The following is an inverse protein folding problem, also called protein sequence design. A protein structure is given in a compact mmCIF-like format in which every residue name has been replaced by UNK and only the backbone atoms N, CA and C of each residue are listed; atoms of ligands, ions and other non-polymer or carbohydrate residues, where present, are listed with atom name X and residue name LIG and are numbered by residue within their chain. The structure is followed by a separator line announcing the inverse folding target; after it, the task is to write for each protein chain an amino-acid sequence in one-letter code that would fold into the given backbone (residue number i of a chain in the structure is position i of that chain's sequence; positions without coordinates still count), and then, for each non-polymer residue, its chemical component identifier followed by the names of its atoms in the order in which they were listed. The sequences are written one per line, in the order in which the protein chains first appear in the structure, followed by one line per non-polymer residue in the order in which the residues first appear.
data_IF_804411944177
#
_entry.id   IF_804411944177
#
_cell.length_a   1.000
_cell.length_b   1.000
_cell.length_c   1.000
_cell.angle_alpha   90.00
_cell.angle_beta   90.00
_cell.angle_gamma   90.00
#
_symmetry.space_group_name_H-M   'P 1'
#
loop_
_entity.id
_entity.type
_entity.pdbx_description
1 polymer ?
#
# COMPACT_ATOMS: atom_id res chain seq x y z
N UNK A 1 -18.21 26.37 5.63
CA UNK A 1 -19.29 26.97 5.23
C UNK A 1 -19.64 26.22 3.71
N UNK A 2 -20.35 25.21 3.26
CA UNK A 2 -21.05 24.98 2.19
C UNK A 2 -20.65 22.96 2.18
N UNK A 3 -21.08 22.43 2.91
CA UNK A 3 -21.37 20.48 2.87
C UNK A 3 -22.27 20.52 2.05
N UNK A 4 -21.81 19.08 1.37
CA UNK A 4 -22.59 19.09 0.11
C UNK A 4 -23.93 18.24 0.48
N UNK A 5 -25.02 17.97 0.03
CA UNK A 5 -26.36 16.97 0.64
C UNK A 5 -25.93 16.20 -0.63
N UNK A 6 -25.65 14.61 -0.36
CA UNK A 6 -26.09 13.56 -1.58
C UNK A 6 -27.85 13.45 -1.05
N UNK A 7 -28.59 13.30 -1.30
CA UNK A 7 -29.98 13.37 -1.81
C UNK A 7 -29.87 11.70 -2.03
N UNK A 8 -30.13 10.85 -0.29
CA UNK A 8 -31.32 9.15 -0.84
C UNK A 8 -32.28 9.00 -1.56
N UNK A 9 -32.69 8.27 -2.19
CA UNK A 9 -34.06 7.66 -2.43
C UNK A 9 -34.00 6.34 -2.89
N UNK A 10 -34.41 5.72 -1.61
CA UNK A 10 -35.22 4.44 -1.67
C UNK A 10 -36.72 5.34 -1.21
N UNK A 11 -38.15 4.51 -1.55
CA UNK A 11 -38.18 3.15 -2.14
C UNK A 11 -39.61 3.53 -2.74
N UNK A 12 -40.00 2.15 -3.55
CA UNK A 12 -41.62 2.46 -3.42
C UNK A 12 -41.88 0.91 -4.22
N UNK A 13 -42.83 -0.03 -3.18
CA UNK A 13 -43.54 -1.57 -3.73
C UNK A 13 -44.72 -1.38 -3.48
N UNK A 14 -45.37 -2.11 -4.45
CA UNK A 14 -46.94 -2.13 -4.31
C UNK A 14 -47.50 -1.18 -4.98
N UNK A 15 -48.41 -1.90 -6.11
CA UNK A 15 -49.17 -3.26 -6.27
C UNK A 15 -50.16 -3.11 -8.03
N UNK A 16 -50.54 -3.88 -8.10
CA UNK A 16 -51.79 -4.79 -8.59
C UNK A 16 -51.82 -5.67 -9.43
N UNK A 17 -52.51 -7.05 -8.98
CA UNK A 17 -52.94 -8.20 -9.78
C UNK A 17 -53.18 -8.04 -11.64
N UNK A 18 -53.34 -9.35 -12.15
CA UNK A 18 -53.92 -9.40 -13.13
C UNK A 18 -53.64 -10.69 -13.78
N UNK A 19 -54.50 -11.23 -14.25
CA UNK A 19 -54.84 -12.67 -14.51
C UNK A 19 -54.38 -13.44 -15.78
N UNK A 20 -54.09 -14.86 -15.79
CA UNK A 20 -53.96 -15.61 -17.09
C UNK A 20 -55.20 -15.90 -18.30
N UNK A 21 -54.90 -16.23 -19.13
CA UNK A 21 -55.19 -17.67 -19.36
C UNK A 21 -54.47 -18.13 -20.56
N UNK A 22 -53.83 -19.70 -20.07
CA UNK A 22 -53.31 -20.75 -21.48
C UNK A 22 -53.49 -20.53 -22.75
N UNK A 23 -52.65 -21.14 -23.18
CA UNK A 23 -53.28 -21.72 -24.51
C UNK A 23 -52.32 -23.34 -25.16
N UNK A 24 -52.59 -24.24 -25.41
CA UNK A 24 -52.14 -25.87 -25.48
C UNK A 24 -51.66 -25.45 -26.99
N UNK A 25 -50.80 -26.10 -27.65
CA UNK A 25 -50.39 -26.99 -28.72
C UNK A 25 -49.44 -27.90 -28.29
N UNK A 26 -49.77 -29.44 -28.14
CA UNK A 26 -49.30 -30.74 -28.57
C UNK A 26 -48.85 -30.90 -29.88
N UNK A 27 -47.60 -31.45 -30.26
CA UNK A 27 -48.01 -32.08 -31.00
C UNK A 27 -46.63 -32.79 -31.28
N UNK A 28 -46.03 -34.33 -31.18
CA UNK A 28 -45.57 -35.37 -31.01
C UNK A 28 -44.53 -35.83 -32.37
N UNK A 29 -43.48 -36.27 -31.88
CA UNK A 29 -42.76 -37.22 -32.47
C UNK A 29 -42.03 -37.08 -33.68
N UNK A 30 -40.38 -37.50 -33.64
CA UNK A 30 -39.67 -38.36 -34.43
C UNK A 30 -38.33 -38.62 -33.22
N UNK A 31 -38.44 -40.22 -32.84
CA UNK A 31 -36.77 -40.07 -32.43
C UNK A 31 -36.05 -40.18 -33.80
N UNK A 32 -34.94 -39.94 -33.30
CA UNK A 32 -33.56 -40.11 -33.59
C UNK A 32 -32.39 -40.02 -32.01
N UNK A 33 -31.71 -41.55 -32.02
CA UNK A 33 -30.65 -42.00 -31.18
C UNK A 33 -29.70 -40.76 -32.06
N UNK A 34 -29.00 -40.02 -31.31
CA UNK A 34 -27.75 -38.99 -32.22
C UNK A 34 -26.66 -39.17 -30.48
N UNK A 35 -25.86 -39.74 -30.08
CA UNK A 35 -24.81 -39.54 -29.35
C UNK A 35 -24.20 -38.62 -29.88
N UNK A 36 -23.98 -37.23 -29.17
CA UNK A 36 -23.26 -36.14 -28.96
C UNK A 36 -23.26 -36.00 -27.49
N UNK A 37 -22.46 -36.50 -26.54
CA UNK A 37 -21.87 -36.22 -25.86
C UNK A 37 -20.96 -35.61 -25.53
N UNK A 38 -21.04 -34.02 -26.13
CA UNK A 38 -20.54 -32.42 -26.37
C UNK A 38 -21.29 -31.35 -25.58
N UNK A 39 -22.03 -31.74 -24.14
CA UNK A 39 -22.24 -30.56 -23.28
C UNK A 39 -21.33 -30.76 -22.01
N UNK A 40 -20.63 -32.02 -21.94
CA UNK A 40 -19.87 -32.03 -20.83
C UNK A 40 -18.57 -31.25 -20.87
N UNK A 41 -17.89 -30.33 -21.67
CA UNK A 41 -16.78 -29.68 -22.06
C UNK A 41 -16.54 -27.80 -22.15
N UNK A 42 -17.80 -27.26 -21.47
CA UNK A 42 -17.69 -26.07 -21.02
C UNK A 42 -16.82 -26.30 -19.70
N UNK A 43 -15.58 -26.42 -19.10
CA UNK A 43 -15.23 -26.30 -17.87
C UNK A 43 -15.21 -25.15 -17.84
N UNK A 44 -15.96 -24.92 -16.77
CA UNK A 44 -16.27 -23.25 -15.70
C UNK A 44 -14.68 -23.00 -16.37
N UNK A 45 -14.84 -21.71 -16.91
CA UNK A 45 -13.89 -20.53 -16.74
C UNK A 45 -13.78 -20.54 -15.45
N UNK A 46 -12.77 -21.47 -14.79
CA UNK A 46 -12.43 -20.99 -13.01
C UNK A 46 -11.03 -20.37 -13.06
N UNK A 47 -11.78 -18.78 -13.28
CA UNK A 47 -11.29 -17.58 -13.35
C UNK A 47 -9.95 -17.78 -12.22
N UNK A 48 -9.13 -18.47 -11.78
CA UNK A 48 -8.56 -18.52 -10.98
C UNK A 48 -7.14 -17.21 -10.91
N UNK A 49 -7.18 -16.57 -9.93
CA UNK A 49 -6.48 -15.70 -10.06
C UNK A 49 -4.84 -15.80 -10.72
N UNK A 50 -4.25 -14.66 -11.08
CA UNK A 50 -2.58 -15.00 -11.22
C UNK A 50 -2.05 -13.97 -10.84
N UNK A 51 -1.03 -13.97 -10.40
CA UNK A 51 -0.17 -12.92 -9.63
C UNK A 51 1.68 -13.60 -10.04
N UNK A 52 2.10 -12.42 -10.15
CA UNK A 52 3.30 -12.19 -10.14
C UNK A 52 4.19 -11.24 -9.68
N UNK A 53 5.24 -11.45 -9.09
CA UNK A 53 6.38 -10.75 -8.06
C UNK A 53 7.65 -10.36 -8.90
N UNK A 54 7.68 -8.53 -8.83
CA UNK A 54 9.08 -8.28 -9.02
C UNK A 54 9.98 -7.26 -7.63
N UNK A 55 10.86 -7.30 -7.39
CA UNK A 55 11.46 -6.63 -6.76
C UNK A 55 13.15 -5.65 -7.73
N UNK A 56 12.95 -4.51 -7.68
CA UNK A 56 14.15 -3.62 -8.48
C UNK A 56 14.79 -2.85 -7.12
N UNK A 57 16.10 -3.01 -7.33
CA UNK A 57 16.85 -2.37 -6.98
C UNK A 57 16.35 -0.62 -7.03
N UNK A 58 15.89 0.40 -6.25
CA UNK A 58 16.32 1.85 -6.75
C UNK A 58 16.97 2.40 -5.75
N UNK A 59 17.99 1.94 -5.15
CA UNK A 59 19.01 2.32 -4.69
C UNK A 59 20.21 3.41 -4.96
N UNK A 60 20.14 4.56 -4.51
CA UNK A 60 20.94 5.49 -4.93
C UNK A 60 22.37 5.13 -4.81
N UNK A 61 23.49 6.00 -6.25
CA UNK A 61 24.72 5.88 -5.65
C UNK A 61 25.08 7.42 -4.88
N UNK A 62 25.59 6.46 -3.36
CA UNK A 62 25.72 7.58 -2.58
C UNK A 62 27.41 8.32 -2.57
N UNK A 63 27.87 7.55 -3.93
CA UNK A 63 29.13 8.25 -3.87
C UNK A 63 29.81 9.18 -5.16
N UNK A 64 28.61 9.88 -5.77
CA UNK A 64 29.01 10.11 -6.54
C UNK A 64 28.79 11.78 -6.74
N UNK A 65 29.52 12.85 -6.03
CA UNK A 65 30.18 13.81 -5.62
C UNK A 65 29.50 14.78 -6.11
N UNK A 66 29.10 14.73 -7.49
CA UNK A 66 28.32 15.60 -8.30
C UNK A 66 26.83 15.35 -8.22
N UNK A 67 26.26 14.34 -8.05
CA UNK A 67 24.69 14.16 -7.14
C UNK A 67 24.81 13.83 -5.76
N UNK A 68 24.67 14.83 -5.01
CA UNK A 68 24.41 14.54 -3.51
C UNK A 68 22.59 14.10 -3.39
N UNK A 69 22.88 13.05 -2.69
CA UNK A 69 21.49 12.79 -2.38
C UNK A 69 20.93 13.07 -1.19
N UNK A 70 20.03 13.50 -0.89
CA UNK A 70 19.44 14.04 0.15
C UNK A 70 17.94 13.34 0.93
N UNK A 71 18.39 12.83 1.81
CA UNK A 71 17.13 12.51 2.34
C UNK A 71 15.87 12.92 3.25
N UNK A 72 15.44 12.47 2.53
CA UNK A 72 13.70 13.15 3.05
C UNK A 72 13.27 12.87 4.39
N UNK A 73 12.35 13.54 4.81
CA UNK A 73 11.80 13.60 6.38
C UNK A 73 13.05 14.16 7.53
N UNK A 74 12.11 14.49 8.43
CA UNK A 74 13.08 15.28 9.55
C UNK A 74 14.37 16.45 9.30
N UNK A 75 13.77 17.42 7.97
CA UNK A 75 14.21 18.63 7.84
C UNK A 75 15.26 18.69 7.07
N UNK A 76 15.84 19.64 6.24
CA UNK A 76 16.68 19.92 4.96
C UNK A 76 18.45 19.89 5.69
N UNK A 77 19.41 19.51 4.86
CA UNK A 77 20.93 19.46 5.04
C UNK A 77 21.56 18.21 5.76
N UNK A 78 20.02 16.85 5.57
CA UNK A 78 20.50 15.65 5.32
C UNK A 78 21.18 15.25 4.41
N UNK A 79 22.37 14.72 4.14
CA UNK A 79 22.91 14.41 3.02
C UNK A 79 23.48 13.02 3.56
N UNK A 80 23.02 12.28 2.45
CA UNK A 80 23.12 10.25 2.59
C UNK A 80 24.60 10.23 2.64
N UNK A 81 25.40 9.54 3.55
CA UNK A 81 26.61 9.37 3.20
C UNK A 81 27.16 7.93 3.13
N UNK A 82 25.95 7.09 3.50
CA UNK A 82 26.25 5.37 2.66
C UNK A 82 24.84 4.88 2.51
N UNK A 83 24.82 3.68 2.08
CA UNK A 83 24.00 2.69 2.18
C UNK A 83 23.71 1.44 3.24
N UNK A 84 22.65 1.29 4.02
CA UNK A 84 22.79 0.48 5.30
C UNK A 84 21.85 -0.89 4.63
N UNK A 85 21.23 -0.32 3.76
CA UNK A 85 20.17 -1.70 3.26
C UNK A 85 19.41 -1.16 2.00
N UNK A 86 19.25 -2.20 1.13
CA UNK A 86 19.06 -1.42 -0.79
C UNK A 86 17.52 -1.48 -0.50
N UNK A 87 17.16 -0.16 -1.35
CA UNK A 87 16.10 0.32 -1.78
C UNK A 87 15.49 -0.40 -2.64
N UNK A 88 14.40 -0.60 -3.01
CA UNK A 88 13.18 -1.18 -3.81
C UNK A 88 12.12 -1.10 -3.89
N UNK A 89 12.04 -0.80 -5.77
CA UNK A 89 10.52 -0.69 -5.99
C UNK A 89 9.65 -2.37 -6.07
N UNK A 90 8.74 -2.50 -5.57
CA UNK A 90 8.66 -3.86 -5.18
C UNK A 90 7.33 -4.24 -5.84
N UNK A 91 6.92 -4.95 -6.86
CA UNK A 91 5.34 -5.10 -8.07
C UNK A 91 5.12 -6.42 -7.22
N UNK A 92 3.87 -5.98 -7.44
CA UNK A 92 2.65 -7.39 -7.42
C UNK A 92 1.84 -6.68 -8.77
N UNK A 93 2.00 -8.04 -9.69
CA UNK A 93 0.42 -7.77 -10.53
C UNK A 93 0.01 -8.74 -10.67
N UNK A 94 -1.66 -8.76 -11.03
CA UNK A 94 -2.52 -9.44 -10.45
C UNK A 94 -3.15 -9.48 -11.60
N UNK A 95 -4.14 -10.36 -11.84
CA UNK A 95 -4.92 -10.87 -13.14
C UNK A 95 -6.02 -12.17 -12.37
N UNK A 96 -7.39 -11.84 -13.07
CA UNK A 96 -8.40 -13.49 -12.66
C UNK A 96 -8.24 -13.27 -14.71
N UNK A 97 -7.76 -13.09 -15.36
CA UNK A 97 -7.62 -13.50 -17.02
C UNK A 97 -8.86 -12.81 -17.90
N UNK A 98 -9.29 -12.12 -17.21
CA UNK A 98 -10.37 -10.53 -17.48
C UNK A 98 -9.56 -9.36 -17.24
N UNK A 99 -9.48 -8.78 -16.31
CA UNK A 99 -8.66 -7.83 -15.64
C UNK A 99 -7.04 -8.00 -15.10
N UNK A 100 -6.53 -6.98 -15.34
CA UNK A 100 -5.06 -7.15 -14.74
C UNK A 100 -4.83 -6.17 -14.47
N UNK A 101 -3.94 -5.83 -13.48
CA UNK A 101 -3.37 -4.85 -12.87
C UNK A 101 -2.07 -4.82 -12.47
N UNK A 102 -1.46 -3.46 -11.59
CA UNK A 102 -0.25 -3.80 -10.81
C UNK A 102 -0.14 -3.04 -9.73
N UNK A 103 0.64 -3.30 -8.58
CA UNK A 103 0.63 -2.13 -8.04
C UNK A 103 1.91 -2.37 -7.10
N UNK A 104 2.43 -0.94 -7.18
CA UNK A 104 4.05 -1.08 -6.23
C UNK A 104 4.16 -0.19 -5.32
N UNK A 105 5.09 -0.72 -4.48
CA UNK A 105 5.81 -0.14 -3.16
C UNK A 105 7.07 0.43 -3.59
N UNK A 106 7.13 1.85 -3.36
CA UNK A 106 8.37 2.15 -3.67
C UNK A 106 9.03 2.68 -2.19
N UNK A 107 10.10 2.05 -1.77
CA UNK A 107 10.96 2.59 -0.79
C UNK A 107 11.37 4.54 -0.68
N UNK A 108 10.12 5.15 -0.32
CA UNK A 108 10.94 6.92 -0.47
C UNK A 108 9.32 6.92 0.79
N UNK A 109 9.95 8.47 1.01
CA UNK A 109 8.58 8.93 1.99
C UNK A 109 7.47 9.28 1.17
N UNK A 110 7.72 9.39 -0.18
CA UNK A 110 6.43 10.09 -1.05
C UNK A 110 6.52 10.02 -2.22
N UNK A 111 5.67 10.15 -3.12
CA UNK A 111 5.92 10.51 -4.36
C UNK A 111 5.25 11.32 -5.26
N UNK A 112 5.48 12.30 -6.34
CA UNK A 112 4.78 12.94 -7.07
C UNK A 112 3.67 12.28 -8.06
N UNK A 113 2.42 13.05 -8.15
CA UNK A 113 1.31 12.32 -8.97
C UNK A 113 1.94 12.36 -10.49
N UNK A 114 2.49 13.12 -11.33
CA UNK A 114 2.65 13.86 -12.30
C UNK A 114 4.38 12.32 -12.59
N UNK A 115 5.15 11.77 -11.46
CA UNK A 115 5.86 11.25 -11.83
C UNK A 115 5.33 9.52 -12.00
N UNK A 116 4.18 9.67 -11.46
CA UNK A 116 3.79 8.43 -11.37
C UNK A 116 2.84 8.43 -13.08
N UNK A 117 2.41 9.54 -13.66
CA UNK A 117 1.88 9.95 -15.02
C UNK A 117 2.85 9.43 -15.89
N UNK A 118 4.46 9.37 -15.55
CA UNK A 118 5.34 9.27 -16.38
C UNK A 118 5.53 7.70 -16.62
N UNK A 119 5.69 7.46 -15.20
CA UNK A 119 5.51 5.96 -15.26
C UNK A 119 4.50 5.09 -16.17
N UNK A 120 3.32 5.35 -15.50
CA UNK A 120 2.17 4.81 -16.56
C UNK A 120 2.31 5.11 -17.81
N UNK A 121 2.39 6.07 -18.74
CA UNK A 121 2.86 6.45 -19.49
C UNK A 121 3.62 5.63 -20.68
N UNK A 122 4.53 5.20 -19.94
CA UNK A 122 5.57 3.94 -20.35
C UNK A 122 4.62 2.66 -20.66
N UNK A 123 4.30 1.77 -19.50
CA UNK A 123 4.11 0.72 -19.15
C UNK A 123 2.55 0.33 -19.52
N UNK A 124 1.73 1.38 -19.23
CA UNK A 124 -0.08 0.50 -19.36
C UNK A 124 -0.67 0.15 -20.19
N UNK A 125 -0.34 1.01 -21.46
CA UNK A 125 -0.45 0.51 -22.61
C UNK A 125 -0.23 -0.51 -22.95
N UNK A 126 1.31 -0.38 -22.77
CA UNK A 126 2.59 -1.66 -23.60
C UNK A 126 1.42 -3.03 -22.56
N UNK A 127 1.27 -3.13 -21.85
CA UNK A 127 0.99 -4.18 -20.62
C UNK A 127 -0.04 -4.72 -20.87
N UNK A 128 -0.92 -3.93 -21.45
CA UNK A 128 -2.85 -3.72 -21.46
C UNK A 128 -3.37 -4.08 -19.74
N UNK A 129 -2.83 -3.09 -18.97
CA UNK A 129 -3.02 -3.07 -17.93
C UNK A 129 -4.39 -2.07 -17.26
N UNK A 130 -5.35 -2.27 -16.91
CA UNK A 130 -6.66 -1.50 -16.49
C UNK A 130 -6.24 -0.40 -15.30
N UNK A 131 -5.13 -0.66 -14.32
CA UNK A 131 -4.41 0.39 -13.69
C UNK A 131 -3.55 -0.08 -12.98
N UNK A 132 -2.60 1.05 -12.77
CA UNK A 132 -1.03 0.81 -12.12
C UNK A 132 -1.17 1.59 -10.72
N UNK A 133 -1.59 0.86 -9.35
CA UNK A 133 -1.08 1.70 -8.22
C UNK A 133 0.58 1.57 -7.85
N UNK A 134 0.91 3.20 -7.99
CA UNK A 134 2.00 3.47 -7.25
C UNK A 134 2.23 4.27 -5.94
N UNK A 135 2.68 3.92 -4.69
CA UNK A 135 2.67 3.66 -3.34
C UNK A 135 3.96 4.23 -3.11
N UNK A 136 4.08 4.44 -2.09
CA UNK A 136 5.48 4.93 -0.92
C UNK A 136 5.58 4.23 0.71
N UNK A 137 6.32 3.53 0.87
CA UNK A 137 6.14 2.90 2.16
C UNK A 137 6.49 4.25 3.28
N UNK A 138 6.56 5.39 2.90
CA UNK A 138 6.55 6.51 4.03
C UNK A 138 8.20 6.41 4.26
N UNK A 139 9.02 5.92 4.32
CA UNK A 139 10.22 5.95 4.75
C UNK A 139 10.98 7.37 4.94
N UNK A 140 11.39 7.91 5.98
CA UNK A 140 12.23 9.21 6.46
C UNK A 140 13.59 8.87 6.43
N UNK A 141 14.38 7.88 5.52
CA UNK A 141 15.52 7.23 5.42
C UNK A 141 15.97 7.27 3.72
N UNK A 142 15.45 7.83 2.71
CA UNK A 142 15.15 7.34 1.15
C UNK A 142 15.08 8.61 0.96
N UNK A 143 15.58 8.76 -0.59
CA UNK A 143 16.39 10.03 -0.85
C UNK A 143 14.37 10.75 -0.99
N UNK A 144 15.19 12.03 -0.85
CA UNK A 144 13.66 13.64 -1.44
C UNK A 144 13.13 13.05 -3.31
N UNK A 145 12.12 12.63 -3.22
CA UNK A 145 11.53 12.75 -4.06
C UNK A 145 10.67 13.80 -4.69
N UNK A 146 10.28 14.83 -3.36
CA UNK A 146 9.42 15.42 -3.27
C UNK A 146 9.81 17.23 -3.58
N UNK A 147 10.77 17.16 -2.59
CA UNK A 147 11.71 18.34 -3.35
C UNK A 147 12.46 19.26 -1.85
N UNK A 148 11.54 19.58 -1.00
CA UNK A 148 11.70 20.17 0.43
C UNK A 148 12.93 19.99 1.25
N UNK A 149 13.56 18.64 0.83
CA UNK A 149 14.33 18.27 1.98
C UNK A 149 15.58 18.23 1.55
N UNK A 150 15.90 19.08 0.70
CA UNK A 150 17.54 19.52 0.02
C UNK A 150 18.55 20.07 0.83
N UNK A 151 19.32 20.64 0.36
CA UNK A 151 20.25 21.50 0.90
C UNK A 151 20.03 23.06 1.84
N UNK A 152 18.78 23.56 1.49
CA UNK A 152 17.99 24.54 2.15
C UNK A 152 16.52 25.01 1.74
N UNK A 153 16.08 25.97 2.28
CA UNK A 153 14.61 25.80 1.98
C UNK A 153 14.52 26.81 0.38
N UNK A 154 15.53 26.93 -0.34
CA UNK A 154 15.52 27.51 -1.75
C UNK A 154 15.66 26.54 -2.74
N UNK A 155 16.36 25.16 -2.17
CA UNK A 155 16.82 24.39 -3.42
C UNK A 155 16.11 22.99 -3.48
N UNK A 156 16.07 22.29 -4.76
CA UNK A 156 15.36 21.18 -4.22
C UNK A 156 16.00 19.55 -3.62
N UNK A 157 15.93 19.01 -2.79
CA UNK A 157 16.22 17.96 -2.53
C UNK A 157 16.73 16.22 -3.53
N UNK A 158 15.28 16.64 -4.66
CA UNK A 158 15.83 15.92 -5.67
C UNK A 158 16.12 15.84 -6.64
N UNK A 159 17.26 14.81 -6.51
CA UNK A 159 18.22 14.74 -7.61
C UNK A 159 17.76 13.94 -9.29
N UNK A 160 17.96 15.19 -9.64
CA UNK A 160 17.28 14.57 -11.88
C UNK A 160 17.80 13.02 -12.18
N UNK A 161 18.75 12.76 -12.16
CA UNK A 161 19.44 11.52 -12.54
C UNK A 161 18.90 10.72 -11.47
N UNK A 162 19.17 10.53 -10.40
CA UNK A 162 18.34 9.82 -9.50
C UNK A 162 16.93 9.51 -9.51
N UNK A 163 16.28 10.26 -9.88
CA UNK A 163 14.55 10.27 -10.32
C UNK A 163 14.44 9.65 -11.85
N UNK A 164 15.27 9.96 -12.54
CA UNK A 164 15.14 8.99 -13.89
C UNK A 164 15.23 7.87 -13.91
N UNK A 165 16.29 7.08 -13.03
CA UNK A 165 16.99 5.77 -12.45
C UNK A 165 15.77 5.22 -12.19
N UNK A 166 14.95 5.72 -11.01
CA UNK A 166 14.43 5.45 -10.34
C UNK A 166 12.65 5.00 -10.95
N UNK A 167 12.34 6.08 -11.80
CA UNK A 167 11.71 6.07 -12.94
C UNK A 167 11.38 4.45 -14.19
N UNK A 168 12.91 4.18 -14.09
CA UNK A 168 12.99 3.67 -15.24
C UNK A 168 12.99 2.35 -14.97
N UNK A 169 13.76 1.74 -13.37
CA UNK A 169 13.74 0.76 -12.41
C UNK A 169 12.14 -0.04 -11.59
N UNK A 170 11.23 1.48 -11.44
CA UNK A 170 10.20 1.12 -11.17
C UNK A 170 8.87 0.59 -12.45
N UNK A 171 9.65 1.53 -14.09
CA UNK A 171 8.90 0.81 -15.04
C UNK A 171 9.45 -1.23 -15.32
N UNK A 172 10.45 -1.16 -15.06
CA UNK A 172 11.01 -2.44 -15.24
C UNK A 172 10.68 -3.61 -14.00
N UNK A 173 10.32 -3.30 -12.70
CA UNK A 173 9.95 -4.20 -12.22
C UNK A 173 8.37 -4.09 -12.49
N UNK A 174 7.70 -3.19 -12.80
CA UNK A 174 6.00 -3.56 -13.24
C UNK A 174 6.14 -4.51 -14.61
N UNK A 175 7.02 -4.85 -15.88
CA UNK A 175 6.94 -5.56 -16.69
C UNK A 175 7.68 -6.40 -15.83
N UNK A 176 8.66 -7.28 -15.51
CA UNK A 176 9.05 -8.04 -14.51
C UNK A 176 7.89 -9.04 -13.79
N UNK A 177 6.96 -7.88 -12.79
CA UNK A 177 5.55 -8.76 -12.70
C UNK A 177 4.89 -9.18 -13.21
N UNK A 178 4.52 -8.74 -14.46
CA UNK A 178 3.25 -8.68 -15.73
C UNK A 178 4.09 -10.39 -16.02
N UNK A 179 5.43 -10.18 -16.43
CA UNK A 179 6.22 -11.48 -17.42
C UNK A 179 6.23 -12.53 -16.10
N UNK A 180 5.77 -12.58 -14.93
CA UNK A 180 6.17 -13.77 -13.68
C UNK A 180 4.38 -13.89 -13.47
N UNK A 181 3.48 -13.62 -14.22
CA UNK A 181 2.39 -13.80 -13.77
C UNK A 181 2.04 -15.42 -14.58
N UNK A 182 1.89 -16.57 -12.66
CA UNK A 182 1.18 -17.73 -12.29
C UNK A 182 0.03 -17.39 -11.53
N UNK A 183 -0.69 -18.82 -12.07
CA UNK A 183 -1.95 -19.31 -11.49
C UNK A 183 -1.50 -19.02 -9.81
N UNK A 184 -2.26 -18.75 -8.99
CA UNK A 184 -2.51 -18.46 -7.59
C UNK A 184 -3.58 -18.91 -6.75
N UNK A 185 -3.46 -19.37 -5.83
CA UNK A 185 -4.67 -19.13 -4.29
C UNK A 185 -3.98 -18.49 -3.56
N UNK A 186 -5.39 -17.52 -3.05
CA UNK A 186 -5.14 -16.08 -2.36
C UNK A 186 -5.26 -16.18 -0.90
N UNK A 187 -4.51 -15.98 -0.18
CA UNK A 187 -4.97 -15.97 1.71
C UNK A 187 -4.89 -14.93 1.98
N UNK A 188 -6.14 -14.79 3.14
CA UNK A 188 -6.37 -13.13 3.58
C UNK A 188 -6.08 -13.54 5.30
N UNK A 189 -5.21 -12.91 6.35
CA UNK A 189 -5.59 -12.69 7.63
C UNK A 189 -5.40 -11.13 7.89
N UNK A 190 -6.04 -10.95 9.38
CA UNK A 190 -5.77 -9.94 10.24
C UNK A 190 -5.15 -10.01 11.16
N UNK A 191 -4.31 -9.41 11.66
CA UNK A 191 -3.52 -9.61 12.74
C UNK A 191 -3.87 -8.57 14.07
N UNK A 192 -4.61 -8.79 15.14
CA UNK A 192 -5.05 -7.53 15.78
C UNK A 192 -3.78 -7.29 16.33
N UNK A 193 -3.67 -5.34 17.03
CA UNK A 193 -2.80 -4.89 17.80
C UNK A 193 -1.38 -5.72 17.67
N UNK A 194 -0.74 -5.63 16.70
CA UNK A 194 0.47 -5.78 16.87
C UNK A 194 1.53 -4.69 16.91
N UNK A 195 2.21 -4.71 17.35
CA UNK A 195 3.30 -3.59 17.58
C UNK A 195 2.52 -2.61 18.56
N UNK A 196 1.17 -2.54 19.10
CA UNK A 196 0.58 -1.47 19.99
C UNK A 196 1.73 -0.92 21.05
N UNK A 197 2.19 -1.72 21.39
CA UNK A 197 3.47 -1.24 22.71
C UNK A 197 4.29 -0.14 22.09
N UNK A 198 4.63 -0.35 20.84
CA UNK A 198 5.86 0.43 19.91
C UNK A 198 4.89 1.71 19.05
N UNK A 199 3.80 1.99 19.16
CA UNK A 199 3.17 2.90 18.25
C UNK A 199 3.01 3.97 19.20
N UNK A 200 2.64 5.31 18.53
CA UNK A 200 2.68 6.13 19.39
C UNK A 200 1.53 7.19 18.41
N UNK A 201 0.45 7.85 18.80
CA UNK A 201 -0.29 8.84 18.02
C UNK A 201 0.05 9.97 18.81
N UNK A 202 0.59 11.21 18.07
CA UNK A 202 1.15 12.46 19.05
C UNK A 202 -0.03 13.37 18.78
N UNK A 203 -1.18 13.01 17.91
CA UNK A 203 -2.40 14.07 17.61
C UNK A 203 -3.73 13.31 18.24
N UNK A 204 -4.44 14.06 18.53
CA UNK A 204 -5.55 13.90 19.53
C UNK A 204 -7.13 14.23 18.04
N UNK A 205 -7.93 13.42 18.36
CA UNK A 205 -7.88 11.99 18.91
C UNK A 205 -6.91 11.47 18.93
N UNK A 206 -6.43 10.29 19.45
CA UNK A 206 -5.40 9.19 19.84
C UNK A 206 -6.58 7.87 19.01
N UNK A 207 -6.44 7.53 17.82
CA UNK A 207 -6.76 6.49 17.29
C UNK A 207 -5.87 5.76 16.52
N UNK A 208 -5.35 4.42 16.69
CA UNK A 208 -4.73 3.31 16.26
C UNK A 208 -5.23 2.43 14.79
N UNK A 209 -4.20 2.60 13.69
CA UNK A 209 -4.60 1.34 13.13
C UNK A 209 -3.46 0.37 13.16
N UNK A 210 -3.27 0.01 14.42
CA UNK A 210 -2.35 -1.07 14.62
C UNK A 210 -2.50 -3.22 14.25
N UNK A 211 -3.53 -2.91 13.56
CA UNK A 211 -3.78 -4.12 12.83
C UNK A 211 -2.70 -4.31 11.21
N UNK A 212 -2.20 -5.59 11.58
CA UNK A 212 -1.40 -5.82 10.38
C UNK A 212 -2.06 -6.67 9.57
N UNK A 213 -2.59 -6.29 7.87
CA UNK A 213 -3.53 -7.45 7.21
C UNK A 213 -2.29 -7.94 6.46
N UNK A 214 -3.02 -9.25 6.00
CA UNK A 214 -1.66 -9.89 4.95
C UNK A 214 -2.67 -10.30 3.84
N UNK A 215 -2.18 -10.26 3.04
CA UNK A 215 -2.85 -10.98 1.61
C UNK A 215 -1.56 -11.90 1.27
N UNK A 216 -1.46 -13.17 1.18
CA UNK A 216 -0.06 -14.07 1.10
C UNK A 216 -1.40 -15.04 -0.21
N UNK A 217 -0.29 -15.06 -1.64
CA UNK A 217 -0.42 -15.65 -2.48
C UNK A 217 0.51 -16.71 -3.06
N UNK A 218 0.01 -17.61 -2.90
CA UNK A 218 0.46 -19.62 -2.88
C UNK A 218 0.16 -20.39 -4.28
N UNK A 219 1.81 -21.09 -4.68
CA UNK A 219 0.77 -21.95 -5.79
C UNK A 219 0.04 -22.87 -5.42
N UNK A 220 -1.26 -23.15 -5.91
CA UNK A 220 -2.26 -24.30 -5.52
C UNK A 220 -1.81 -25.81 -5.37
N UNK A 221 -0.81 -25.92 -6.44
CA UNK A 221 -0.21 -27.32 -6.11
C UNK A 221 0.79 -27.82 -5.20
N UNK A 222 1.63 -26.98 -5.09
CA UNK A 222 3.47 -27.32 -3.82
C UNK A 222 2.46 -26.04 -2.34
N UNK A 223 1.74 -25.07 -2.58
CA UNK A 223 1.43 -24.78 -1.84
C UNK A 223 2.52 -23.37 -1.16
N UNK A 224 3.42 -23.75 -1.85
CA UNK A 224 4.87 -22.44 -2.01
C UNK A 224 4.42 -21.25 -2.00
N UNK A 225 4.75 -20.26 -1.08
CA UNK A 225 4.69 -18.82 -1.67
C UNK A 225 5.37 -18.11 -2.24
N UNK A 226 4.68 -17.60 -3.26
CA UNK A 226 5.26 -17.07 -4.21
C UNK A 226 5.33 -15.27 -3.75
N UNK A 227 4.01 -15.06 -3.01
CA UNK A 227 4.53 -13.31 -2.32
C UNK A 227 3.61 -13.17 -1.51
N UNK A 228 3.52 -11.93 -0.84
CA UNK A 228 3.09 -11.21 -0.21
C UNK A 228 2.49 -9.87 -0.14
N UNK A 229 1.45 -9.44 -0.13
CA UNK A 229 0.94 -8.12 0.33
C UNK A 229 1.01 -7.63 1.87
N UNK A 230 1.64 -6.98 2.56
CA UNK A 230 1.64 -6.92 3.72
C UNK A 230 1.07 -5.04 4.17
N UNK A 231 0.15 -4.94 5.13
CA UNK A 231 0.26 -3.99 5.71
C UNK A 231 0.02 -3.34 6.63
N UNK A 232 0.65 -2.49 7.41
CA UNK A 232 0.87 -2.22 9.13
C UNK A 232 0.81 -0.85 9.04
N UNK A 233 0.21 -0.32 9.83
CA UNK A 233 0.48 1.80 9.93
C UNK A 233 1.29 2.06 11.19
N UNK A 234 2.43 2.02 10.50
CA UNK A 234 3.91 3.12 11.54
C UNK A 234 4.61 3.50 10.35
N UNK A 235 5.09 4.99 10.83
CA UNK A 235 6.16 5.89 10.03
C UNK A 235 7.15 5.13 9.81
N UNK A 236 8.48 4.22 8.69
CA UNK A 236 9.21 4.19 8.90
C UNK A 236 10.69 5.23 9.25
N UNK A 237 10.55 5.05 10.80
CA UNK A 237 11.36 6.57 11.37
C UNK A 237 11.93 5.90 12.17
N UNK A 238 11.61 5.21 12.71
CA UNK A 238 12.74 4.78 13.50
C UNK A 238 14.26 5.02 14.09
N UNK A 239 14.94 5.30 12.98
CA UNK A 239 16.46 5.70 13.10
C UNK A 239 16.38 7.68 13.41
N UNK A 240 15.05 8.18 13.12
CA UNK A 240 15.26 9.44 12.97
C UNK A 240 16.05 10.59 12.52
N UNK A 241 16.45 11.79 13.08
CA UNK A 241 16.90 12.92 12.47
C UNK A 241 18.29 12.65 12.13
N UNK A 242 19.24 11.45 13.48
CA UNK A 242 20.48 11.75 13.22
C UNK A 242 20.99 10.55 12.19
N UNK A 243 20.11 9.97 11.43
CA UNK A 243 21.09 8.77 11.02
C UNK A 243 21.24 9.51 9.07
N UNK A 244 22.23 9.25 8.87
CA UNK A 244 23.05 9.86 7.63
C UNK A 244 22.67 8.53 6.67
N UNK A 245 22.33 7.21 6.90
CA UNK A 245 22.42 6.28 5.61
C UNK A 245 21.08 5.87 5.55
N UNK A 246 21.53 5.59 3.79
CA UNK A 246 20.08 5.26 3.80
C UNK A 246 19.12 3.63 3.21
N UNK A 247 18.63 4.20 3.99
CA UNK A 247 17.46 2.40 4.49
C UNK A 247 16.22 2.48 3.82
N UNK A 248 15.68 1.14 4.16
CA UNK A 248 14.05 1.23 4.41
C UNK A 248 13.53 1.24 5.81
N UNK A 249 14.11 1.37 6.87
CA UNK A 249 13.81 1.24 8.28
C UNK A 249 13.24 0.31 8.57
N UNK A 250 12.36 -0.17 9.31
CA UNK A 250 11.99 -1.38 10.06
C UNK A 250 11.12 -1.98 8.70
N UNK A 251 11.31 -1.68 7.42
CA UNK A 251 10.51 -2.38 6.51
C UNK A 251 11.38 -3.31 5.68
N UNK A 252 12.82 -2.79 6.11
CA UNK A 252 14.22 -3.95 5.58
C UNK A 252 13.65 -4.90 6.55
N UNK A 253 13.60 -4.89 7.49
CA UNK A 253 13.33 -6.68 8.42
C UNK A 253 12.15 -7.14 8.60
N UNK A 254 11.21 -5.85 8.24
CA UNK A 254 9.72 -6.74 8.54
C UNK A 254 9.95 -7.73 7.27
N UNK A 255 10.19 -7.36 6.22
CA UNK A 255 10.56 -7.92 4.84
C UNK A 255 11.27 -9.24 4.75
N UNK A 256 12.46 -9.19 5.18
CA UNK A 256 13.50 -10.04 5.47
C UNK A 256 13.24 -11.08 6.14
N UNK A 257 12.29 -10.07 7.76
CA UNK A 257 11.82 -11.51 8.71
C UNK A 257 10.78 -12.36 8.17
N UNK A 258 10.32 -11.71 7.16
CA UNK A 258 9.24 -13.05 6.52
C UNK A 258 9.48 -14.01 5.71
N UNK A 259 10.53 -13.19 4.60
CA UNK A 259 11.03 -13.94 3.56
C UNK A 259 12.00 -14.98 3.87
N UNK A 260 12.71 -14.83 4.59
CA UNK A 260 14.16 -15.78 5.16
C UNK A 260 14.15 -15.95 6.60
N UNK A 261 13.86 -15.13 7.10
CA UNK A 261 13.38 -15.42 8.57
C UNK A 261 14.07 -14.58 9.78
N UNK A 262 13.45 -15.08 10.84
CA UNK A 262 14.51 -14.54 11.95
C UNK A 262 15.35 -14.79 12.09
N UNK A 263 16.32 -13.62 12.42
CA UNK A 263 18.10 -14.25 12.38
C UNK A 263 18.89 -13.07 13.50
N UNK A 264 19.75 -13.87 13.90
CA UNK A 264 20.34 -13.07 15.27
C UNK A 264 21.50 -13.94 15.24
N UNK A 265 22.80 -13.31 15.30
CA UNK A 265 24.13 -13.53 14.78
C UNK A 265 24.17 -14.90 13.96
N UNK A 266 24.18 -14.81 12.55
CA UNK A 266 23.94 -16.01 11.73
C UNK A 266 22.95 -17.02 11.88
N UNK A 267 22.36 -17.11 13.03
CA UNK A 267 21.30 -18.39 13.52
C UNK A 267 20.02 -17.99 13.26
N UNK A 268 19.29 -18.80 12.43
CA UNK A 268 18.05 -18.52 12.53
C UNK A 268 17.04 -18.90 13.31
N UNK A 269 16.41 -18.06 14.00
CA UNK A 269 15.28 -18.19 15.27
C UNK A 269 14.24 -19.02 14.23
N UNK A 270 13.57 -18.25 13.89
CA UNK A 270 12.13 -18.63 13.17
C UNK A 270 12.56 -18.81 11.31
N UNK A 271 12.06 -19.76 10.44
CA UNK A 271 12.60 -19.89 9.32
C UNK A 271 11.30 -18.56 9.08
N UNK A 272 11.11 -18.20 7.38
CA UNK A 272 11.04 -17.69 6.89
C UNK A 272 9.52 -18.19 5.75
N UNK A 273 8.91 -17.67 4.90
CA UNK A 273 8.52 -18.55 3.98
C UNK A 273 8.45 -18.28 2.99
N UNK A 274 9.52 -17.89 2.63
CA UNK A 274 9.63 -17.52 1.15
C UNK A 274 8.85 -16.15 0.61
N UNK A 275 8.79 -16.19 -0.63
CA UNK A 275 8.32 -15.19 -1.61
C UNK A 275 9.05 -13.92 -1.66
N UNK A 276 7.61 -12.74 -2.08
CA UNK A 276 8.83 -11.65 -2.51
C UNK A 276 7.40 -10.93 -1.35
N UNK A 277 7.94 -9.98 -0.39
CA UNK A 277 6.75 -9.58 0.47
C UNK A 277 7.00 -7.91 -0.36
N UNK A 278 5.43 -7.57 -0.38
CA UNK A 278 5.32 -6.07 -0.66
C UNK A 278 4.58 -5.22 0.40
N UNK A 279 5.41 -4.67 0.67
CA UNK A 279 4.53 -3.95 2.19
C UNK A 279 4.52 -2.52 1.68
N UNK A 280 3.35 -2.40 2.10
CA UNK A 280 2.04 -0.83 1.35
C UNK A 280 1.66 -0.50 2.92
N UNK A 281 2.29 0.77 3.13
CA UNK A 281 1.25 1.43 4.68
C UNK A 281 0.15 1.80 4.48
N UNK A 282 -0.42 1.80 5.63
CA UNK A 282 -1.95 1.59 6.54
C UNK A 282 -1.67 3.18 6.92
N UNK A 283 -3.37 3.56 7.27
CA UNK A 283 -3.49 5.08 7.65
C UNK A 283 -2.57 5.73 8.79
N UNK A 284 -1.67 6.33 8.25
CA UNK A 284 -0.64 6.86 9.49
C UNK A 284 -0.55 8.51 9.41
N UNK A 285 -1.31 8.94 9.22
CA UNK A 285 -1.97 10.61 9.30
C UNK A 285 -1.75 10.61 10.81
N UNK A 286 -1.92 11.59 11.70
CA UNK A 286 -1.61 11.77 13.25
C UNK A 286 -0.29 11.57 13.50
N UNK A 287 0.37 11.08 12.78
CA UNK A 287 1.96 10.50 13.04
C UNK A 287 1.86 9.73 13.99
N UNK A 288 1.43 8.56 13.39
CA UNK A 288 1.23 7.36 14.25
C UNK A 288 2.75 6.80 13.52
N UNK A 289 3.73 6.41 14.89
CA UNK A 289 5.34 6.67 14.50
C UNK A 289 5.72 5.76 15.86
N UNK A 290 7.02 4.92 15.71
CA UNK A 290 7.81 5.05 16.94
C UNK A 290 8.64 5.92 17.12
N UNK A 291 8.31 6.50 18.33
CA UNK A 291 9.25 8.11 18.87
C UNK A 291 10.59 7.50 18.90
N UNK A 292 11.68 8.18 18.92
CA UNK A 292 13.03 8.58 19.24
C UNK A 292 13.44 8.19 20.90
N UNK A 293 12.51 8.18 21.69
CA UNK A 293 12.47 7.91 22.96
C UNK A 293 11.66 6.60 23.06
N UNK A 294 10.76 5.82 22.29
CA UNK A 294 9.25 5.02 22.56
C UNK A 294 10.57 3.96 22.97
N UNK A 295 10.37 3.11 24.08
CA UNK A 295 11.11 1.70 24.44
C UNK A 295 10.99 0.66 23.28
N UNK A 296 11.71 0.12 22.82
CA UNK A 296 11.71 -1.30 22.48
C UNK A 296 12.22 -2.46 22.79
N UNK A 297 11.67 -3.25 23.06
CA UNK A 297 11.62 -4.30 23.48
C UNK A 297 11.86 -5.62 22.56
N UNK A 298 13.71 -5.98 22.58
CA UNK A 298 14.13 -7.18 21.73
C UNK A 298 13.53 -8.68 22.56
N UNK A 299 13.01 -8.66 22.46
CA UNK A 299 12.85 -10.52 23.18
C UNK A 299 13.88 -11.71 22.63
N UNK A 300 14.54 -11.39 21.85
CA UNK A 300 15.29 -12.27 21.55
C UNK A 300 16.82 -12.02 22.27
N UNK A 301 17.46 -10.57 22.71
CA UNK A 301 17.95 -10.09 23.05
C UNK A 301 17.95 -9.94 24.58
N UNK A 302 16.69 -10.08 24.98
CA UNK A 302 16.49 -9.80 25.99
C UNK A 302 17.26 -7.83 26.51
N UNK A 303 16.96 -7.25 25.50
CA UNK A 303 17.15 -5.40 25.77
C UNK A 303 15.75 -4.61 25.75
N UNK A 304 16.17 -3.69 26.18
CA UNK A 304 15.44 -2.47 25.73
C UNK A 304 16.40 -1.30 24.93
N UNK A 305 15.46 -1.22 23.77
CA UNK A 305 16.56 -0.49 22.93
C UNK A 305 15.44 0.79 22.89
N UNK A 306 15.90 1.62 23.99
CA UNK A 306 15.66 3.28 23.66
C UNK A 306 16.08 4.26 22.04
N UNK A 307 17.18 4.30 22.35
CA UNK A 307 18.19 5.22 21.21
C UNK A 307 17.82 4.50 19.77
N UNK A 308 17.35 5.72 18.94
CA UNK A 308 17.12 5.04 17.65
C UNK A 308 18.37 4.34 16.82
N UNK A 309 18.41 3.10 16.55
CA UNK A 309 19.53 2.50 15.86
C UNK A 309 18.85 1.78 15.06
N UNK A 310 20.03 0.64 14.43
CA UNK A 310 19.50 -0.25 12.96
C UNK A 310 18.79 -1.32 13.94
N UNK A 311 19.46 -1.53 15.21
CA UNK A 311 18.49 -2.76 16.23
C UNK A 311 17.31 -2.70 16.84
N UNK A 312 16.85 -1.76 17.56
CA UNK A 312 15.98 -1.08 17.00
C UNK A 312 14.68 -0.72 16.13
N UNK A 313 15.39 -0.73 15.06
CA UNK A 313 14.47 -0.86 13.68
C UNK A 313 14.11 -1.93 13.08
N UNK A 314 15.48 -2.90 13.66
CA UNK A 314 15.13 -4.48 13.25
C UNK A 314 14.66 -4.91 14.42
N UNK A 315 14.50 -4.64 15.52
CA UNK A 315 13.12 -5.44 16.67
C UNK A 315 11.92 -4.74 16.32
N UNK A 316 11.78 -3.48 16.37
CA UNK A 316 10.32 -3.28 15.07
C UNK A 316 9.86 -3.93 14.12
N UNK A 317 10.60 -3.88 13.18
CA UNK A 317 10.63 -5.00 11.89
C UNK A 317 9.90 -6.12 12.15
N UNK A 318 11.03 -7.64 13.06
CA UNK A 318 10.85 -8.49 13.70
C UNK A 318 9.72 -8.58 14.48
N UNK A 319 8.86 -7.58 15.27
CA UNK A 319 7.95 -7.72 16.19
C UNK A 319 6.66 -8.38 14.71
N UNK A 320 6.69 -7.29 13.86
CA UNK A 320 5.63 -8.01 12.49
C UNK A 320 5.79 -8.94 11.96
N UNK A 321 7.09 -9.67 11.78
CA UNK A 321 7.42 -10.40 10.63
C UNK A 321 7.30 -11.66 11.81
N UNK A 322 7.07 -11.45 13.11
CA UNK A 322 7.27 -12.96 13.92
C UNK A 322 5.78 -12.82 13.73
N UNK A 323 4.78 -12.28 13.95
CA UNK A 323 3.28 -12.19 14.21
C UNK A 323 2.71 -12.77 12.92
N UNK A 324 3.29 -11.94 12.10
CA UNK A 324 2.82 -13.00 10.52
C UNK A 324 3.29 -14.25 10.70
N UNK A 325 4.45 -14.63 10.73
CA UNK A 325 4.35 -15.79 10.86
C UNK A 325 4.10 -17.34 11.87
N UNK A 326 3.62 -16.58 13.27
CA UNK A 326 2.99 -17.02 13.68
C UNK A 326 1.52 -16.95 13.48
N UNK A 327 0.87 -16.01 12.46
CA UNK A 327 -0.80 -16.22 12.23
C UNK A 327 -0.48 -17.01 11.00
N UNK A 328 0.48 -17.50 10.10
CA UNK A 328 0.76 -18.65 9.15
C UNK A 328 0.61 -19.71 9.78
N UNK A 329 1.55 -20.19 10.93
CA UNK A 329 2.04 -21.19 11.39
C UNK A 329 0.28 -21.55 12.00
N UNK A 330 -0.54 -20.83 12.59
CA UNK A 330 -1.63 -21.46 13.08
C UNK A 330 -2.49 -21.70 12.68
N UNK A 331 -2.44 -21.40 11.50
CA UNK A 331 -3.48 -21.33 10.50
C UNK A 331 -4.57 -20.50 10.39
N UNK A 332 -4.41 -19.20 10.84
CA UNK A 332 -5.29 -17.95 11.08
C UNK A 332 -6.12 -17.44 9.51
N UNK A 333 -5.45 -18.43 8.63
CA UNK A 333 -5.26 -17.86 7.37
C UNK A 333 -6.87 -18.40 6.81
N UNK A 334 -7.76 -17.47 5.59
CA UNK A 334 -8.56 -18.04 5.15
C UNK A 334 -8.73 -17.44 3.86
N UNK A 335 -8.93 -18.37 2.66
CA UNK A 335 -8.95 -18.29 1.18
C UNK A 335 -10.27 -17.12 1.19
N UNK A 336 -9.63 -16.15 0.01
CA UNK A 336 -10.44 -15.63 -0.30
C UNK A 336 -11.89 -16.13 -1.00
N UNK A 337 -13.12 -15.33 -0.97
CA UNK A 337 -14.32 -15.55 -1.13
C UNK A 337 -14.51 -16.25 -3.12
N UNK A 338 -14.46 -15.57 -3.51
CA UNK A 338 -13.96 -15.56 -5.03
C UNK A 338 -13.36 -14.87 -5.54
N UNK A 339 -12.78 -15.27 -7.17
CA UNK A 339 -11.79 -14.47 -7.99
C UNK A 339 -12.40 -12.77 -9.07
N UNK A 340 -12.98 -12.38 -7.95
CA UNK A 340 -13.18 -11.11 -8.14
C UNK A 340 -12.22 -10.55 -8.53
N UNK A 341 -11.77 -9.59 -9.92
CA UNK A 341 -10.77 -8.38 -9.65
C UNK A 341 -11.67 -7.24 -9.86
N UNK A 342 -11.64 -6.16 -9.59
CA UNK A 342 -11.57 -4.76 -10.22
C UNK A 342 -10.65 -3.75 -10.06
N UNK A 343 -10.95 -2.87 -10.55
CA UNK A 343 -9.88 -1.81 -10.80
C UNK A 343 -10.46 -0.50 -11.14
N UNK A 344 -10.91 0.41 -10.16
CA UNK A 344 -11.54 1.46 -10.59
C UNK A 344 -10.66 2.59 -9.80
N UNK A 345 -10.73 3.93 -10.76
CA UNK A 345 -10.33 5.34 -9.99
C UNK A 345 -11.31 6.18 -10.55
N UNK A 346 -10.12 7.44 -9.46
CA UNK A 346 -11.16 8.44 -9.68
C UNK A 346 -10.31 9.90 -9.75
N UNK A 347 -10.13 10.59 -10.85
CA UNK A 347 -9.50 11.41 -10.42
C UNK A 347 -9.88 12.73 -9.56
N UNK A 348 -9.42 13.16 -8.73
CA UNK A 348 -10.01 14.47 -7.61
C UNK A 348 -9.15 15.90 -8.57
N UNK A 349 -9.91 16.53 -8.00
CA UNK A 349 -8.97 18.35 -7.74
C UNK A 349 -9.23 18.61 -6.41
N UNK A 350 -7.93 18.96 -6.10
CA UNK A 350 -8.18 19.34 -4.75
C UNK A 350 -7.47 20.54 -4.70
N UNK A 351 -7.90 21.87 -3.81
CA UNK A 351 -6.98 23.14 -3.78
C UNK A 351 -5.98 22.70 -2.99
N UNK A 352 -5.18 23.75 -3.06
CA UNK A 352 -4.18 23.46 -2.92
C UNK A 352 -3.98 24.85 -1.44
N UNK A 353 -4.65 24.76 -0.13
CA UNK A 353 -4.56 26.04 0.91
C UNK A 353 -3.10 26.52 1.68
N UNK A 354 -2.22 25.45 1.17
CA UNK A 354 -0.76 26.08 2.07
C UNK A 354 -0.25 26.88 1.22
N UNK A 355 0.16 27.80 1.32
CA UNK A 355 0.88 29.16 0.53
C UNK A 355 2.50 29.08 0.21
N UNK A 356 3.07 28.72 0.83
CA UNK A 356 4.36 27.45 1.11
C UNK A 356 4.22 26.55 -0.05
N UNK A 357 3.45 25.68 -0.24
CA UNK A 357 3.80 24.78 -1.14
C UNK A 357 3.44 25.72 -2.21
N UNK A 358 2.43 26.51 -2.36
CA UNK A 358 2.50 26.88 -3.70
C UNK A 358 3.27 27.75 -4.02
N UNK A 359 4.18 28.72 -3.40
CA UNK A 359 5.65 29.15 -3.79
C UNK A 359 6.43 27.95 -3.86
N UNK A 360 6.65 26.79 -3.00
CA UNK A 360 7.41 26.06 -3.43
C UNK A 360 7.41 25.37 -4.87
N UNK A 361 6.12 25.18 -5.07
CA UNK A 361 5.98 24.81 -6.46
C UNK A 361 6.43 26.16 -7.64
N UNK A 362 6.29 26.94 -7.91
CA UNK A 362 6.49 28.09 -8.53
C UNK A 362 7.75 28.31 -8.49
N UNK A 363 8.46 27.91 -7.41
CA UNK A 363 10.15 28.07 -7.15
C UNK A 363 10.66 27.11 -7.73
N UNK A 364 9.41 25.29 -8.40
CA UNK A 364 10.94 24.04 -8.82
C UNK A 364 11.09 23.63 -7.83
N UNK A 365 10.76 24.21 -6.28
CA UNK A 365 11.45 23.42 -5.22
C UNK A 365 10.62 22.12 -5.24
N UNK A 366 9.28 22.03 -5.58
CA UNK A 366 8.19 21.03 -5.36
C UNK A 366 7.99 20.96 -6.77
N UNK A 367 8.05 20.04 -7.71
CA UNK A 367 7.69 19.50 -9.16
C UNK A 367 5.98 18.94 -8.88
N UNK A 368 5.28 20.19 -8.79
CA UNK A 368 4.01 19.85 -9.01
C UNK A 368 3.43 20.69 -9.94
N UNK A 369 2.48 20.67 -10.98
CA UNK A 369 2.02 21.09 -11.93
C UNK A 369 0.31 21.67 -11.08
N UNK A 370 -0.06 22.74 -11.26
CA UNK A 370 -1.15 23.40 -10.84
C UNK A 370 -1.97 23.73 -11.99
N UNK A 371 -3.50 23.24 -11.62
CA UNK A 371 -4.55 23.47 -12.69
C UNK A 371 -4.94 25.06 -12.26
N UNK A 372 -6.22 25.60 -12.95
CA UNK A 372 -6.72 27.17 -12.26
C UNK A 372 -7.41 26.87 -11.73
N UNK A 373 -6.84 27.93 -10.61
CA UNK A 373 -6.97 28.38 -9.14
C UNK A 373 -5.83 27.81 -8.04
N UNK A 374 -4.98 27.29 -8.39
CA UNK A 374 -3.75 26.66 -7.53
C UNK A 374 -4.80 25.18 -7.04
N UNK A 375 -5.43 24.50 -8.31
CA UNK A 375 -5.67 23.30 -8.09
C UNK A 375 -5.01 21.99 -8.18
N UNK A 376 -4.46 21.14 -7.63
CA UNK A 376 -3.55 20.08 -8.04
C UNK A 376 -4.55 18.51 -8.17
N UNK A 377 -4.27 18.20 -9.36
CA UNK A 377 -5.07 16.84 -9.86
C UNK A 377 -4.02 15.82 -8.85
N UNK A 378 -5.30 14.93 -8.16
CA UNK A 378 -4.49 13.66 -7.61
C UNK A 378 -5.82 12.62 -7.70
N UNK A 379 -5.25 11.42 -7.34
CA UNK A 379 -6.45 10.25 -7.54
C UNK A 379 -6.59 9.53 -6.48
N UNK A 380 -8.08 8.69 -6.31
CA UNK A 380 -8.11 8.06 -5.64
C UNK A 380 -8.26 6.33 -5.98
N UNK A 381 -7.78 5.27 -5.95
CA UNK A 381 -7.59 4.30 -6.52
C UNK A 381 -8.34 3.07 -5.57
N UNK A 382 -9.24 1.91 -6.34
CA UNK A 382 -9.72 1.23 -5.57
C UNK A 382 -9.83 -0.43 -6.30
N UNK A 383 -8.59 -1.05 -5.27
CA UNK A 383 -8.83 -2.18 -6.12
C UNK A 383 -9.69 -3.23 -5.28
N UNK A 384 -10.17 -4.12 -5.66
CA UNK A 384 -11.10 -5.22 -5.33
C UNK A 384 -10.63 -6.81 -5.76
N UNK A 385 -10.13 -7.54 -4.44
CA UNK A 385 -9.90 -9.10 -4.58
C UNK A 385 -10.60 -9.44 -3.71
N UNK A 386 -11.43 -10.42 -4.63
CA UNK A 386 -12.60 -11.24 -3.57
C UNK A 386 -13.27 -10.19 -3.07
N UNK A 387 -13.45 -11.17 -1.63
CA UNK A 387 -14.15 -10.21 -0.39
C UNK A 387 -13.34 -8.71 0.07
N UNK A 388 -11.80 -8.93 -0.62
CA UNK A 388 -11.10 -7.86 0.38
C UNK A 388 -10.92 -6.64 -0.74
N UNK A 389 -11.03 -5.21 -0.01
CA UNK A 389 -11.13 -4.00 -0.55
C UNK A 389 -10.13 -3.17 -0.06
N UNK A 390 -9.20 -2.48 -1.39
CA UNK A 390 -8.48 -1.87 -1.01
C UNK A 390 -7.92 -0.66 -1.69
N UNK A 391 -8.03 0.70 -0.77
CA UNK A 391 -8.45 2.06 -1.59
C UNK A 391 -7.25 2.57 -1.02
N UNK A 392 -6.61 3.71 -1.88
CA UNK A 392 -5.38 4.45 -1.61
C UNK A 392 -5.92 5.80 -2.17
N UNK A 393 -5.76 6.45 -0.90
CA UNK A 393 -5.79 8.07 -0.61
C UNK A 393 -4.40 8.37 -0.82
N UNK A 394 -4.69 9.66 -1.45
CA UNK A 394 -3.72 10.57 -1.50
C UNK A 394 -2.89 11.46 -0.16
N UNK A 395 -1.98 11.40 0.17
CA UNK A 395 -1.29 11.97 1.86
C UNK A 395 -1.49 11.22 2.51
N UNK A 396 -1.55 11.48 3.45
CA UNK A 396 -1.56 10.35 5.20
C UNK A 396 -2.62 10.48 5.50
N UNK A 397 -3.44 9.37 5.12
CA UNK A 397 -5.13 9.10 6.02
C UNK A 397 -4.87 8.61 7.44
N UNK A 398 -5.52 9.58 7.71
CA UNK A 398 -5.71 10.11 9.87
C UNK A 398 -6.63 8.47 10.17
N UNK A 399 -6.17 7.87 11.22
CA UNK A 399 -6.63 6.49 11.51
C UNK A 399 -8.45 6.45 11.65
N UNK A 400 -8.18 7.92 12.73
CA UNK A 400 -9.77 8.49 13.04
C UNK A 400 -10.44 8.08 11.55
N UNK A 401 -10.31 8.82 10.47
CA UNK A 401 -11.31 8.65 9.48
C UNK A 401 -11.34 7.18 8.88
N UNK A 402 -9.94 5.86 9.27
CA UNK A 402 -10.65 4.56 8.68
C UNK A 402 -11.12 4.04 9.77
N UNK A 403 -10.98 4.25 10.46
CA UNK A 403 -11.25 3.18 11.49
C UNK A 403 -12.46 3.89 12.77
N UNK A 404 -12.48 5.02 12.64
CA UNK A 404 -13.77 5.85 13.73
C UNK A 404 -12.96 6.05 14.80
N UNK A 405 -13.75 6.36 15.81
CA UNK A 405 -13.04 7.23 17.04
C UNK A 405 -13.38 8.57 17.24
N UNK A 406 -13.66 9.52 16.56
CA UNK A 406 -14.04 10.71 16.60
C UNK A 406 -15.18 11.17 17.26
N UNK A 407 -15.42 11.41 18.55
CA UNK A 407 -16.35 12.09 19.00
C UNK A 407 -16.01 13.39 19.15
N UNK A 408 -17.25 14.57 19.03
CA UNK A 408 -16.64 15.86 19.83
C UNK A 408 -17.67 16.02 20.34
N UNK A 409 -17.18 15.38 21.42
CA UNK A 409 -17.90 15.63 22.85
C UNK A 409 -18.07 17.23 22.99
N UNK A 410 -19.40 17.81 23.65
CA UNK A 410 -19.52 18.70 24.49
C UNK A 410 -18.39 19.28 25.21
N UNK A 411 -17.64 20.76 24.76
CA UNK A 411 -16.55 21.23 25.70
C UNK A 411 -15.04 21.04 24.83
N UNK A 412 -14.76 20.08 23.89
CA UNK A 412 -13.79 19.54 23.48
C UNK A 412 -12.51 20.86 23.08
N UNK A 413 -11.43 20.87 22.95
CA UNK A 413 -10.58 22.03 22.27
C UNK A 413 -11.03 22.55 21.05
N UNK A 414 -11.08 21.96 20.41
CA UNK A 414 -11.31 22.15 18.62
C UNK A 414 -12.83 22.39 18.73
N UNK A 415 -13.91 22.78 19.31
CA UNK A 415 -15.30 23.71 19.76
C UNK A 415 -16.10 23.82 18.18
N UNK A 416 -15.31 23.22 16.97
CA UNK A 416 -16.07 23.99 15.55
C UNK A 416 -16.00 22.59 14.78
N UNK A 417 -15.63 21.85 14.88
CA UNK A 417 -15.22 20.49 14.60
C UNK A 417 -16.64 19.64 14.64
N UNK A 418 -17.66 19.75 13.82
CA UNK A 418 -18.24 18.22 13.62
C UNK A 418 -17.90 17.07 13.18
N UNK A 419 -17.53 15.96 13.89
CA UNK A 419 -17.18 14.61 12.93
C UNK A 419 -17.60 14.66 11.44
N UNK A 420 -16.57 14.84 10.90
CA UNK A 420 -16.45 15.33 9.22
C UNK A 420 -16.64 13.63 9.08
N UNK A 421 -17.01 12.59 9.22
CA UNK A 421 -16.85 11.41 8.07
C UNK A 421 -16.81 10.34 9.38
N UNK A 422 -18.64 9.98 9.73
CA UNK A 422 -19.30 8.72 10.14
C UNK A 422 -20.21 8.66 9.31
N UNK A 423 -20.27 7.41 9.06
CA UNK A 423 -19.68 6.00 9.63
C UNK A 423 -18.46 5.83 9.26
N UNK A 424 -17.31 5.52 10.34
CA UNK A 424 -15.68 5.21 9.39
C UNK A 424 -15.41 4.44 8.09
N UNK A 425 -14.74 4.54 7.39
CA UNK A 425 -14.53 3.58 6.46
C UNK A 425 -14.82 2.16 6.10
N UNK A 426 -13.81 1.76 7.23
CA UNK A 426 -13.72 0.52 7.49
C UNK A 426 -14.90 -0.08 8.28
N UNK A 427 -16.25 0.88 8.69
CA UNK A 427 -16.89 -0.06 9.62
C UNK A 427 -18.62 -0.59 8.40
N UNK A 428 -18.23 -0.17 7.29
CA UNK A 428 -18.93 -0.99 6.13
C UNK A 428 -18.95 -1.94 5.57
#
# INVERSE_FOLDING_TARGET
MFGIRLWTRKALRSATSGNLPAALALCLTAAGLASSSTSALAQSMDTTFSAGFARESITPDVNDPKHPIWIAGFGQKRQAKSVHDPLYASAIALSNGSKKGVMVALDAIGFMHNDILDIRAQVQKELGLDFVIISSTHSHEAPDLIGIWGPSFTKTGVDAKYLSMLKEQTAKAIRTAVARLEPVQVRRMELNNVGADVLVDTRMPQVFDSNVRVLRFVQPASQQTLGMLVTWANHPEVLWNANTAITSDFVHYLRSGIEQGIVYDNATLKPGVGGQVVYINGAVGGLMTTLDDTPVVDTVLNQTLVTPSFEKARSVGYRVSEAVLNGIASGAEQDLADSTLAWTSKSILLPVDNIKFRAAALLRIIRRKFESGFKTRSEVGLLQLGDVWIGTIPGELYPEIANGGIEAPEGNDFKHTEPVEVPPLRSV
#
